data_IF_863590872940
#
_entry.id   IF_863590872940
#
_cell.length_a   1.000
_cell.length_b   1.000
_cell.length_c   1.000
_cell.angle_alpha   90.00
_cell.angle_beta   90.00
_cell.angle_gamma   90.00
#
_symmetry.space_group_name_H-M   'P 1'
#
loop_
_entity.id
_entity.type
_entity.pdbx_description
1 polymer ?
#
# COMPACT_ATOMS: atom_id res chain seq x y z
N UNK A 1 32.21 -16.96 8.94
CA UNK A 1 32.70 -16.07 8.75
C UNK A 1 32.15 -14.93 10.16
N UNK A 2 31.03 -15.48 10.89
CA UNK A 2 30.40 -14.94 11.86
C UNK A 2 31.35 -15.43 13.14
N UNK A 3 31.85 -16.22 13.14
CA UNK A 3 32.82 -16.53 14.26
C UNK A 3 34.18 -16.20 14.31
N UNK A 4 34.38 -15.35 13.53
CA UNK A 4 35.49 -13.78 13.45
C UNK A 4 35.52 -12.46 13.36
N UNK A 5 33.81 -12.47 13.88
CA UNK A 5 33.55 -11.05 14.23
C UNK A 5 33.14 -10.27 12.67
N UNK A 6 33.45 -11.09 11.38
CA UNK A 6 33.60 -10.46 10.16
C UNK A 6 32.54 -9.99 9.58
N UNK A 7 32.01 -8.48 9.50
CA UNK A 7 30.44 -8.17 9.52
C UNK A 7 30.39 -9.30 8.20
N UNK A 8 29.00 -9.71 7.83
CA UNK A 8 28.45 -10.62 7.04
C UNK A 8 26.52 -10.62 6.73
N UNK A 9 26.51 -10.40 5.57
CA UNK A 9 24.60 -10.72 5.44
C UNK A 9 24.91 -11.90 4.74
N UNK A 10 23.66 -12.61 4.86
CA UNK A 10 23.27 -13.70 3.60
C UNK A 10 22.84 -12.70 2.31
N UNK A 11 22.59 -12.97 0.65
CA UNK A 11 22.28 -12.45 -0.26
C UNK A 11 20.71 -13.13 -0.30
N UNK A 12 19.35 -12.67 -0.26
CA UNK A 12 18.26 -13.36 0.17
C UNK A 12 17.40 -13.20 -1.54
N UNK A 13 17.04 -14.34 -1.68
CA UNK A 13 15.92 -13.87 -3.14
C UNK A 13 14.72 -12.82 -2.72
N UNK A 14 13.95 -12.40 -3.62
CA UNK A 14 12.59 -11.86 -3.19
C UNK A 14 11.52 -12.71 -2.37
N UNK A 15 11.25 -14.46 -2.82
CA UNK A 15 10.38 -14.87 -2.03
C UNK A 15 10.79 -15.54 -0.74
N UNK A 16 12.24 -15.21 -0.28
CA UNK A 16 12.78 -15.54 1.25
C UNK A 16 12.62 -14.12 1.65
N UNK A 17 12.83 -12.85 1.03
CA UNK A 17 12.44 -11.96 2.13
C UNK A 17 11.14 -11.78 2.00
N UNK A 18 10.20 -11.76 1.61
CA UNK A 18 8.57 -12.15 1.74
C UNK A 18 7.85 -13.05 2.76
N UNK A 19 9.14 -14.18 2.88
CA UNK A 19 9.00 -14.81 3.95
C UNK A 19 9.16 -14.75 5.15
N UNK A 20 10.23 -14.09 5.14
CA UNK A 20 10.95 -13.14 6.27
C UNK A 20 10.49 -12.67 7.46
N UNK A 21 9.95 -13.57 8.77
CA UNK A 21 9.24 -13.14 9.61
C UNK A 21 9.86 -11.84 10.18
N UNK A 22 11.19 -11.56 10.44
CA UNK A 22 11.83 -10.12 11.40
C UNK A 22 11.44 -9.34 10.27
N UNK A 23 11.26 -9.43 8.66
CA UNK A 23 11.13 -8.65 7.99
C UNK A 23 9.21 -7.88 8.32
N UNK A 24 8.47 -9.47 8.65
CA UNK A 24 7.56 -8.54 8.93
C UNK A 24 6.95 -8.49 10.50
N UNK A 25 7.54 -8.39 11.08
CA UNK A 25 7.53 -7.85 12.57
C UNK A 25 8.04 -6.91 12.77
N UNK A 26 9.21 -6.24 12.07
CA UNK A 26 9.77 -4.79 12.27
C UNK A 26 9.05 -4.36 11.14
N UNK A 27 7.87 -4.69 10.21
CA UNK A 27 6.87 -3.88 9.05
C UNK A 27 7.76 -3.29 8.06
N UNK A 28 8.70 -4.31 7.64
CA UNK A 28 9.12 -3.79 6.39
C UNK A 28 8.16 -3.97 5.31
N UNK A 29 7.87 -5.50 5.58
CA UNK A 29 6.73 -6.25 4.69
C UNK A 29 5.48 -5.99 5.79
N UNK A 30 4.63 -5.69 5.06
CA UNK A 30 2.89 -5.76 5.54
C UNK A 30 2.08 -6.26 4.77
N UNK A 31 1.18 -6.60 5.13
CA UNK A 31 0.25 -7.38 4.43
C UNK A 31 -1.07 -6.27 4.11
N UNK A 32 -1.51 -6.15 3.27
CA UNK A 32 -2.66 -5.12 2.61
C UNK A 32 -3.97 -5.84 2.43
N UNK A 33 -4.77 -5.34 2.63
CA UNK A 33 -6.39 -6.11 2.21
C UNK A 33 -6.91 -5.50 1.22
N UNK A 34 -7.39 -5.99 0.02
CA UNK A 34 -7.17 -5.18 -1.44
C UNK A 34 -9.05 -5.71 -1.74
N UNK A 35 -9.66 -4.61 -1.95
CA UNK A 35 -11.06 -4.82 -2.25
C UNK A 35 -11.50 -6.55 -2.97
N UNK A 36 -10.76 -6.46 -4.32
CA UNK A 36 -10.89 -7.18 -5.34
C UNK A 36 -10.55 -8.52 -5.11
N UNK A 37 -8.73 -8.52 -4.70
CA UNK A 37 -8.06 -9.26 -4.50
C UNK A 37 -7.42 -10.28 -3.57
N UNK A 38 -8.26 -10.06 -2.03
CA UNK A 38 -8.11 -10.17 -0.97
C UNK A 38 -7.33 -9.52 0.04
N UNK A 39 -5.99 -10.30 -0.21
CA UNK A 39 -4.83 -9.69 0.75
C UNK A 39 -3.43 -9.78 -0.21
N UNK A 40 -2.55 -8.75 -0.65
CA UNK A 40 -1.16 -8.99 -1.12
C UNK A 40 -0.11 -8.27 0.21
N UNK A 41 0.79 -8.95 -0.11
CA UNK A 41 2.47 -8.01 0.76
C UNK A 41 2.81 -7.10 -0.04
N UNK A 42 3.39 -6.32 0.51
CA UNK A 42 3.79 -4.64 0.13
C UNK A 42 5.01 -4.16 1.10
N UNK A 43 5.52 -3.64 0.35
CA UNK A 43 6.60 -2.99 1.54
C UNK A 43 6.26 -2.09 2.16
N UNK A 44 6.20 -1.99 3.53
CA UNK A 44 6.24 -1.10 4.41
C UNK A 44 6.90 0.27 4.30
N UNK A 45 6.60 1.65 5.48
CA UNK A 45 7.29 2.45 5.67
C UNK A 45 8.72 2.01 6.02
N UNK A 46 9.71 2.63 4.97
CA UNK A 46 10.92 2.69 5.77
C UNK A 46 11.54 3.68 6.72
N UNK A 47 10.76 4.74 6.90
CA UNK A 47 10.36 5.64 8.16
C UNK A 47 10.00 5.15 9.32
N UNK A 48 10.83 4.93 10.25
CA UNK A 48 10.11 4.43 11.51
C UNK A 48 10.13 5.45 12.64
N UNK A 49 8.94 6.12 13.18
CA UNK A 49 8.44 6.71 14.13
C UNK A 49 8.72 6.02 15.29
N UNK A 50 8.92 6.69 16.55
CA UNK A 50 8.99 5.98 18.30
C UNK A 50 7.27 6.14 18.29
N UNK A 51 6.58 7.33 18.08
CA UNK A 51 5.41 7.30 18.62
C UNK A 51 3.83 7.41 17.24
N UNK A 52 4.48 7.12 16.40
CA UNK A 52 3.69 6.95 15.03
C UNK A 52 4.07 5.65 14.10
N UNK A 53 2.85 4.90 13.84
CA UNK A 53 2.54 3.91 13.17
C UNK A 53 1.83 4.72 11.66
N UNK A 54 2.86 4.67 10.85
CA UNK A 54 2.16 4.84 9.29
C UNK A 54 1.19 3.64 8.72
N UNK A 55 -0.16 4.74 8.24
CA UNK A 55 -0.62 3.38 8.03
C UNK A 55 -0.74 3.35 7.11
N UNK A 56 -0.61 1.36 6.04
CA UNK A 56 -0.38 1.23 5.05
C UNK A 56 -1.41 0.83 4.51
N UNK A 57 -2.53 1.46 3.73
CA UNK A 57 -3.70 1.02 3.36
C UNK A 57 -3.75 0.86 1.47
N UNK A 58 -4.43 -0.51 0.91
CA UNK A 58 -4.51 -0.56 -0.26
C UNK A 58 -4.60 0.88 -1.21
N UNK A 59 -4.00 0.31 -2.58
CA UNK A 59 -4.38 1.31 -3.71
C UNK A 59 -5.75 1.67 -3.98
N UNK A 60 -6.84 2.70 -4.43
CA UNK A 60 -7.80 2.99 -4.61
C UNK A 60 -8.81 1.84 -6.01
N UNK A 61 -9.68 1.56 -5.75
CA UNK A 61 -9.61 1.19 -7.77
C UNK A 61 -9.55 2.43 -8.55
N UNK A 62 -9.47 2.08 -9.93
CA UNK A 62 -10.06 2.92 -10.79
C UNK A 62 -11.55 3.65 -10.67
N UNK A 63 -11.52 4.65 -10.64
CA UNK A 63 -12.59 5.69 -10.57
C UNK A 63 -13.26 5.50 -9.12
N UNK A 64 -12.53 4.90 -8.35
CA UNK A 64 -13.76 5.13 -6.80
C UNK A 64 -13.58 6.41 -6.41
N UNK A 65 -12.78 6.99 -6.22
CA UNK A 65 -12.87 8.54 -5.20
C UNK A 65 -13.18 9.59 -6.43
N UNK A 66 -13.73 9.12 -8.26
CA UNK A 66 -14.36 10.27 -9.07
C UNK A 66 -15.46 11.17 -8.66
N UNK A 67 -16.98 10.17 -8.16
CA UNK A 67 -17.94 10.74 -7.67
C UNK A 67 -17.06 11.92 -6.25
N UNK A 68 -16.57 11.73 -5.38
CA UNK A 68 -15.90 12.38 -3.96
C UNK A 68 -15.31 13.49 -4.29
N UNK A 69 -14.43 13.29 -5.12
CA UNK A 69 -13.63 13.94 -5.72
C UNK A 69 -14.25 15.90 -6.65
N UNK A 70 -14.98 15.03 -7.34
CA UNK A 70 -16.08 15.69 -8.37
C UNK A 70 -16.83 16.77 -7.13
N UNK A 71 -17.39 15.91 -6.32
CA UNK A 71 -18.47 16.29 -5.25
C UNK A 71 -17.77 17.41 -4.58
N UNK A 72 -16.39 17.16 -4.01
CA UNK A 72 -15.01 18.60 -3.12
C UNK A 72 -15.23 19.57 -3.86
N UNK A 73 -15.24 19.48 -5.77
CA UNK A 73 -14.95 20.48 -6.13
C UNK A 73 -16.44 21.88 -6.38
N UNK A 74 -17.39 20.82 -5.93
CA UNK A 74 -18.59 21.79 -6.06
C UNK A 74 -19.51 21.16 -7.23
N UNK A 75 -19.47 20.13 -7.99
CA UNK A 75 -20.07 19.34 -8.75
C UNK A 75 -21.43 18.74 -8.13
N UNK A 76 -22.81 19.16 -8.99
CA UNK A 76 -23.96 18.50 -8.34
C UNK A 76 -23.85 17.38 -8.62
N UNK A 77 -24.63 16.03 -8.02
CA UNK A 77 -24.88 15.04 -8.26
C UNK A 77 -25.61 14.72 -9.79
N UNK A 78 -26.46 15.56 -10.15
CA UNK A 78 -26.85 15.77 -11.38
C UNK A 78 -25.66 16.21 -12.76
N UNK A 79 -25.03 16.92 -12.13
CA UNK A 79 -24.14 17.23 -13.09
C UNK A 79 -22.65 16.11 -12.83
N UNK A 80 -23.04 15.24 -12.13
CA UNK A 80 -21.81 14.13 -11.88
C UNK A 80 -21.96 13.31 -13.05
N UNK A 81 -23.31 12.72 -12.84
CA UNK A 81 -24.04 11.71 -13.65
C UNK A 81 -24.52 11.99 -15.19
N UNK A 82 -24.57 13.61 -15.56
CA UNK A 82 -24.12 13.64 -16.77
C UNK A 82 -22.51 13.25 -17.00
N UNK A 83 -21.54 13.44 -16.62
CA UNK A 83 -20.50 13.31 -16.17
C UNK A 83 -19.96 11.59 -17.08
N UNK A 84 -20.77 10.69 -16.14
CA UNK A 84 -20.97 9.45 -16.34
C UNK A 84 -21.40 8.90 -17.55
N UNK A 85 -22.32 9.99 -18.18
CA UNK A 85 -22.98 9.14 -19.39
C UNK A 85 -22.70 10.00 -20.14
N UNK A 86 -21.75 10.80 -20.29
CA UNK A 86 -20.97 11.14 -21.33
C UNK A 86 -19.85 10.69 -21.89
N UNK A 87 -19.73 9.67 -20.44
CA UNK A 87 -17.71 8.71 -20.53
C UNK A 87 -16.70 9.86 -20.66
N UNK A 88 -17.24 10.54 -19.49
CA UNK A 88 -16.30 11.83 -19.60
C UNK A 88 -14.84 11.70 -18.35
N UNK A 89 -15.93 10.42 -17.24
CA UNK A 89 -14.89 10.22 -16.08
C UNK A 89 -15.77 8.92 -15.96
#
# INVERSE_FOLDING_TARGET
LRKFDIPCAPVLTMKELANDPSLRESGTITEVPHKERGSYLTVGSPIKFSDMKPDITASPLLGEHTDEVLASLGYSSDQISKLHDAQAV
#
